data_IF_887314332332
#
_entry.id   IF_887314332332
#
_cell.length_a   1.000
_cell.length_b   1.000
_cell.length_c   1.000
_cell.angle_alpha   90.00
_cell.angle_beta   90.00
_cell.angle_gamma   90.00
#
_symmetry.space_group_name_H-M   'P 1'
#
loop_
_entity.id
_entity.type
_entity.pdbx_description
1 polymer ?
#
# COMPACT_ATOMS: atom_id res chain seq x y z
N UNK A 1 -8.89 -32.93 -22.86
CA UNK A 1 -9.49 -33.47 -21.38
C UNK A 1 -7.59 -33.44 -20.90
N UNK A 2 -7.06 -33.16 -19.71
CA UNK A 2 -5.79 -33.68 -19.05
C UNK A 2 -5.81 -33.95 -17.90
N UNK A 3 -5.66 -35.35 -17.36
CA UNK A 3 -5.59 -35.54 -15.91
C UNK A 3 -4.15 -35.44 -15.16
N UNK A 4 -4.38 -35.26 -14.17
CA UNK A 4 -3.21 -35.74 -12.93
C UNK A 4 -3.92 -36.30 -11.67
N UNK A 5 -2.91 -36.97 -11.11
CA UNK A 5 -2.98 -37.57 -9.49
C UNK A 5 -2.76 -36.28 -8.22
N UNK A 6 -3.95 -36.42 -7.71
CA UNK A 6 -3.43 -35.27 -6.25
C UNK A 6 -4.04 -36.04 -4.83
N UNK A 7 -3.08 -35.79 -4.07
CA UNK A 7 -3.77 -36.17 -2.36
C UNK A 7 -4.59 -35.09 -1.98
N UNK A 8 -5.44 -35.77 -1.02
CA UNK A 8 -6.09 -34.92 -0.20
C UNK A 8 -5.13 -33.78 0.65
N UNK A 9 -5.78 -32.72 1.20
CA UNK A 9 -4.68 -31.56 1.55
C UNK A 9 -3.80 -31.14 0.59
N UNK A 10 -3.39 -32.06 -0.39
CA UNK A 10 -2.16 -31.64 -1.53
C UNK A 10 -2.55 -30.15 -1.63
N UNK A 11 -1.79 -29.05 -2.05
CA UNK A 11 -1.95 -27.65 -1.76
C UNK A 11 -1.47 -27.73 -3.48
N UNK A 12 -1.99 -27.12 -4.27
CA UNK A 12 -1.68 -26.91 -5.73
C UNK A 12 -2.17 -25.31 -6.23
N UNK A 13 -1.38 -25.12 -7.32
CA UNK A 13 -1.85 -23.54 -8.48
C UNK A 13 -1.80 -24.28 -9.65
N UNK A 14 -2.61 -23.66 -10.67
CA UNK A 14 -2.58 -23.78 -12.33
C UNK A 14 -2.39 -22.55 -12.51
N UNK A 15 -1.44 -22.88 -13.81
CA UNK A 15 -1.95 -21.90 -15.09
C UNK A 15 -2.28 -22.65 -16.25
N UNK A 16 -3.09 -22.12 -16.69
CA UNK A 16 -3.69 -22.13 -17.90
C UNK A 16 -3.24 -21.29 -19.17
N UNK A 17 -1.83 -21.31 -19.77
CA UNK A 17 -1.37 -20.76 -21.20
C UNK A 17 -1.97 -20.92 -22.25
N UNK A 18 -2.94 -19.72 -22.98
CA UNK A 18 -3.28 -19.94 -24.02
C UNK A 18 -2.22 -19.49 -25.08
N UNK A 19 -1.75 -20.52 -26.21
CA UNK A 19 -0.81 -20.41 -27.24
C UNK A 19 -1.37 -19.95 -28.52
N UNK A 20 -2.38 -19.74 -28.63
CA UNK A 20 -3.08 -19.31 -29.33
C UNK A 20 -4.80 -18.61 -28.84
N UNK A 21 -4.89 -17.33 -30.12
CA UNK A 21 -5.98 -16.31 -29.68
C UNK A 21 -7.25 -17.15 -29.90
N UNK A 22 -8.08 -17.82 -28.76
CA UNK A 22 -9.18 -18.50 -28.66
C UNK A 22 -9.05 -18.07 -27.44
N UNK A 23 -10.78 -18.14 -27.34
CA UNK A 23 -11.66 -18.38 -25.98
C UNK A 23 -11.77 -19.54 -25.36
N UNK A 24 -11.49 -20.26 -24.42
CA UNK A 24 -12.08 -21.21 -23.92
C UNK A 24 -12.57 -21.12 -22.23
N UNK A 25 -13.50 -22.05 -21.95
CA UNK A 25 -13.81 -22.27 -20.48
C UNK A 25 -13.15 -23.50 -20.14
N UNK A 26 -12.32 -23.17 -18.73
CA UNK A 26 -12.03 -24.68 -18.32
C UNK A 26 -12.60 -24.88 -17.02
N UNK A 27 -12.24 -26.05 -16.60
CA UNK A 27 -13.41 -26.89 -15.62
C UNK A 27 -12.31 -27.70 -15.10
N UNK A 28 -11.77 -27.82 -13.67
CA UNK A 28 -11.43 -29.06 -13.28
C UNK A 28 -12.68 -29.65 -12.27
N UNK A 29 -12.37 -30.94 -12.25
CA UNK A 29 -13.27 -32.02 -11.77
C UNK A 29 -12.38 -33.18 -10.71
N UNK A 30 -13.25 -33.07 -10.01
CA UNK A 30 -12.42 -34.27 -8.69
C UNK A 30 -12.50 -35.70 -9.19
N UNK A 31 -11.75 -36.83 -8.18
CA UNK A 31 -11.79 -37.75 -8.75
C UNK A 31 -13.28 -38.55 -8.22
N UNK A 32 -14.34 -37.98 -7.37
CA UNK A 32 -16.03 -38.33 -7.85
C UNK A 32 -16.98 -37.56 -9.21
N UNK A 33 -15.86 -36.49 -9.84
CA UNK A 33 -16.93 -35.94 -10.97
C UNK A 33 -17.39 -34.65 -10.78
N UNK A 34 -17.51 -34.21 -9.86
CA UNK A 34 -17.66 -32.76 -9.20
C UNK A 34 -16.76 -31.88 -9.50
N UNK A 35 -17.47 -30.54 -10.37
CA UNK A 35 -17.11 -29.52 -10.43
C UNK A 35 -15.76 -28.84 -8.98
N UNK A 36 -14.88 -28.75 -9.30
CA UNK A 36 -14.17 -28.06 -8.03
C UNK A 36 -13.41 -26.25 -8.38
N UNK A 37 -13.60 -26.00 -9.63
CA UNK A 37 -13.04 -25.00 -10.22
C UNK A 37 -13.94 -24.95 -11.68
N UNK A 38 -14.71 -23.56 -11.50
CA UNK A 38 -15.41 -23.40 -13.50
C UNK A 38 -14.64 -21.96 -13.28
N UNK A 39 -14.34 -21.36 -14.37
CA UNK A 39 -13.53 -20.61 -14.75
C UNK A 39 -13.88 -20.48 -16.52
N UNK A 40 -14.70 -19.19 -17.28
CA UNK A 40 -15.41 -19.09 -18.29
C UNK A 40 -14.09 -17.77 -18.67
N UNK A 41 -13.62 -17.58 -19.29
CA UNK A 41 -12.17 -16.91 -19.08
C UNK A 41 -11.85 -16.94 -20.78
N UNK A 42 -12.07 -15.76 -21.52
CA UNK A 42 -10.84 -15.48 -22.58
C UNK A 42 -9.68 -15.25 -21.96
N UNK A 43 -8.30 -15.67 -22.77
CA UNK A 43 -7.48 -15.72 -21.97
C UNK A 43 -6.73 -16.81 -20.92
N UNK A 44 -5.11 -16.85 -20.87
CA UNK A 44 -4.59 -17.40 -19.95
C UNK A 44 -5.01 -16.86 -18.57
N UNK A 45 -5.28 -18.17 -18.09
CA UNK A 45 -5.49 -17.87 -16.33
C UNK A 45 -5.00 -18.74 -15.29
N UNK A 46 -4.92 -18.05 -14.62
CA UNK A 46 -4.46 -18.47 -13.24
C UNK A 46 -5.12 -18.80 -12.25
N UNK A 47 -5.52 -20.29 -11.85
CA UNK A 47 -5.85 -20.80 -10.36
C UNK A 47 -5.27 -19.99 -9.43
N UNK A 48 -5.50 -19.56 -8.36
CA UNK A 48 -4.70 -19.38 -7.04
C UNK A 48 -4.70 -20.86 -6.35
N UNK A 49 -4.10 -20.62 -5.02
CA UNK A 49 -4.20 -21.79 -4.31
C UNK A 49 -5.64 -22.62 -4.13
N UNK A 50 -5.00 -23.70 -4.42
CA UNK A 50 -6.07 -24.65 -4.64
C UNK A 50 -5.62 -25.96 -3.24
N UNK A 51 -6.48 -26.20 -2.32
CA UNK A 51 -5.94 -27.20 -1.82
C UNK A 51 -7.43 -28.26 -1.85
N UNK A 52 -7.22 -29.49 -2.72
CA UNK A 52 -7.43 -30.68 -2.87
C UNK A 52 -8.40 -31.78 -1.66
N UNK A 53 -9.47 -31.73 -2.12
CA UNK A 53 -9.76 -32.68 -0.65
C UNK A 53 -10.05 -34.01 -0.82
N UNK A 54 -10.02 -34.35 -1.87
CA UNK A 54 -10.08 -36.08 -2.29
C UNK A 54 -8.59 -36.68 -2.47
N UNK A 55 -8.12 -37.45 -2.73
CA UNK A 55 -7.07 -38.46 -3.16
C UNK A 55 -7.32 -39.11 -4.32
N UNK A 56 -7.19 -39.10 -5.70
CA UNK A 56 -7.51 -39.38 -7.00
C UNK A 56 -6.95 -39.00 -8.15
N UNK A 57 -7.48 -39.39 -9.21
CA UNK A 57 -7.26 -38.44 -10.87
C UNK A 57 -8.08 -37.77 -10.25
N UNK A 58 -7.45 -36.52 -10.69
CA UNK A 58 -8.39 -34.81 -11.43
C UNK A 58 -8.10 -34.89 -12.94
N UNK A 59 -9.51 -34.75 -13.38
CA UNK A 59 -9.53 -34.34 -14.65
C UNK A 59 -9.79 -32.52 -14.84
N UNK A 60 -8.79 -31.82 -16.33
CA UNK A 60 -8.87 -30.70 -16.57
C UNK A 60 -9.93 -30.83 -17.69
N UNK A 61 -10.73 -30.10 -17.91
CA UNK A 61 -11.79 -30.00 -19.10
C UNK A 61 -11.23 -28.65 -19.52
N UNK A 62 -10.84 -28.75 -20.85
CA UNK A 62 -11.13 -27.18 -21.93
C UNK A 62 -11.98 -27.46 -22.83
N UNK A 63 -12.92 -26.67 -22.97
CA UNK A 63 -14.29 -26.48 -23.44
C UNK A 63 -13.92 -25.35 -24.65
N UNK A 64 -13.49 -25.75 -25.50
CA UNK A 64 -13.47 -24.67 -26.43
C UNK A 64 -14.90 -23.84 -27.14
N UNK A 65 -14.91 -22.15 -27.09
CA UNK A 65 -16.13 -21.52 -27.19
C UNK A 65 -16.26 -21.28 -28.76
N UNK A 66 -15.22 -21.56 -30.00
CA UNK A 66 -15.26 -21.46 -30.74
C UNK A 66 -14.87 -22.92 -31.79
N UNK A 67 -15.28 -23.56 -33.14
CA UNK A 67 -14.66 -24.68 -33.81
C UNK A 67 -13.26 -24.49 -33.93
N UNK A 68 -12.85 -23.38 -33.61
CA UNK A 68 -10.89 -23.17 -34.09
C UNK A 68 -10.85 -24.54 -32.66
N UNK A 69 -9.93 -25.42 -32.51
CA UNK A 69 -9.50 -26.61 -31.96
C UNK A 69 -8.52 -25.39 -30.76
N UNK A 70 -8.44 -26.10 -29.42
CA UNK A 70 -7.41 -25.68 -28.72
C UNK A 70 -5.74 -25.57 -28.55
N UNK A 71 -5.33 -24.39 -28.39
CA UNK A 71 -3.82 -24.98 -28.23
C UNK A 71 -3.45 -24.30 -26.92
N UNK A 72 -3.13 -25.38 -25.84
CA UNK A 72 -2.83 -24.68 -24.24
C UNK A 72 -1.72 -25.38 -23.57
N UNK A 73 -1.19 -24.25 -22.71
CA UNK A 73 -0.13 -25.45 -22.02
C UNK A 73 -0.52 -25.03 -20.60
N UNK A 74 -0.59 -26.23 -19.91
CA UNK A 74 -1.32 -26.64 -18.43
C UNK A 74 0.19 -26.49 -17.97
N UNK A 75 0.81 -25.62 -16.69
CA UNK A 75 1.38 -25.40 -15.56
C UNK A 75 1.01 -25.84 -14.15
N UNK A 76 0.91 -26.89 -13.69
CA UNK A 76 1.17 -27.11 -12.10
C UNK A 76 1.80 -27.30 -11.05
N UNK A 77 1.87 -26.54 -9.91
CA UNK A 77 2.54 -26.37 -9.12
C UNK A 77 2.52 -26.75 -7.60
N UNK A 78 3.34 -27.06 -7.20
CA UNK A 78 2.67 -28.29 -5.61
C UNK A 78 3.28 -26.51 -4.74
N UNK A 79 2.42 -26.12 -4.37
CA UNK A 79 2.47 -24.92 -3.69
C UNK A 79 2.54 -24.93 -2.00
N UNK A 80 3.76 -24.63 -1.57
CA UNK A 80 4.40 -25.05 -0.23
C UNK A 80 3.22 -24.56 0.95
N UNK A 81 3.49 -24.39 2.28
CA UNK A 81 2.72 -23.93 3.63
C UNK A 81 3.28 -22.16 3.10
N UNK A 82 2.47 -21.23 2.96
CA UNK A 82 2.98 -20.12 3.52
C UNK A 82 3.88 -19.34 4.20
N UNK A 83 5.04 -18.31 3.19
CA UNK A 83 5.94 -17.93 4.02
C UNK A 83 6.05 -17.05 5.27
N UNK A 84 6.31 -17.22 6.27
CA UNK A 84 6.41 -16.39 7.62
C UNK A 84 7.54 -15.66 8.01
N UNK A 85 7.40 -14.24 8.27
CA UNK A 85 8.29 -13.29 8.84
C UNK A 85 7.98 -13.07 9.89
N UNK A 86 9.02 -12.61 10.82
CA UNK A 86 8.59 -11.37 11.88
C UNK A 86 9.70 -9.96 11.81
N UNK A 87 8.97 -9.11 12.61
CA UNK A 87 9.79 -7.63 12.66
C UNK A 87 9.02 -7.02 13.82
N UNK A 88 9.81 -6.10 14.45
CA UNK A 88 9.21 -5.26 15.18
C UNK A 88 9.55 -3.64 14.45
N UNK A 89 8.57 -2.49 15.54
CA UNK A 89 8.68 -1.19 14.88
C UNK A 89 9.71 -0.53 14.82
N UNK A 90 10.64 0.20 14.17
CA UNK A 90 12.02 0.25 14.20
C UNK A 90 12.90 -0.76 14.44
N UNK A 91 12.43 -1.93 14.23
CA UNK A 91 13.60 -3.09 13.81
C UNK A 91 14.15 -3.49 12.50
N UNK A 92 15.16 -4.15 12.70
CA UNK A 92 15.70 -5.26 11.23
C UNK A 92 14.62 -5.11 9.99
N UNK A 93 14.23 -5.35 8.42
CA UNK A 93 12.75 -5.40 8.17
C UNK A 93 13.08 -6.98 8.12
N UNK A 94 11.74 -7.55 7.80
CA UNK A 94 11.42 -8.56 7.74
C UNK A 94 11.59 -8.87 6.11
N UNK A 95 11.82 -10.52 6.28
CA UNK A 95 12.05 -10.61 4.59
C UNK A 95 11.09 -12.51 4.70
N UNK A 96 10.33 -11.78 3.62
CA UNK A 96 9.62 -13.05 3.06
C UNK A 96 9.67 -13.76 1.37
N UNK A 97 9.96 -15.16 1.28
CA UNK A 97 10.05 -15.58 -0.11
C UNK A 97 9.30 -16.16 -0.39
N UNK A 98 8.18 -15.48 -1.73
CA UNK A 98 7.09 -16.61 -2.96
C UNK A 98 7.89 -17.23 -3.58
N UNK A 99 8.24 -18.91 -2.74
CA UNK A 99 9.20 -19.74 -3.68
C UNK A 99 8.03 -20.25 -5.12
N UNK A 100 6.77 -20.05 -4.88
CA UNK A 100 6.28 -20.86 -6.17
C UNK A 100 4.59 -20.25 -6.06
N UNK A 101 4.55 -19.74 -7.40
CA UNK A 101 3.52 -19.65 -7.97
C UNK A 101 1.89 -20.12 -7.03
N UNK A 102 0.98 -18.96 -6.41
CA UNK A 102 0.03 -19.04 -5.13
C UNK A 102 0.33 -19.31 -3.92
N UNK A 103 1.37 -19.23 -3.84
CA UNK A 103 2.15 -19.01 -2.26
C UNK A 103 2.33 -17.69 -1.81
N UNK A 104 1.37 -17.38 -0.53
CA UNK A 104 1.15 -16.12 0.09
C UNK A 104 2.40 -16.17 1.20
N UNK A 105 2.43 -15.00 1.68
CA UNK A 105 3.26 -14.88 2.71
C UNK A 105 2.57 -13.90 4.05
N UNK A 106 2.92 -14.36 4.82
CA UNK A 106 2.52 -13.26 6.70
C UNK A 106 4.04 -12.49 6.94
N UNK A 107 3.90 -11.19 7.58
CA UNK A 107 4.64 -10.46 8.32
C UNK A 107 3.84 -10.14 9.50
N UNK A 108 4.66 -10.99 10.69
CA UNK A 108 3.85 -10.18 11.97
C UNK A 108 4.77 -9.02 12.51
N UNK A 109 3.81 -8.68 13.44
CA UNK A 109 4.74 -7.65 13.97
C UNK A 109 3.73 -6.65 15.44
N UNK A 110 4.53 -6.69 16.80
CA UNK A 110 3.68 -6.04 18.12
C UNK A 110 3.27 -4.77 17.76
N UNK A 111 2.51 -4.29 18.45
CA UNK A 111 1.71 -2.76 17.75
C UNK A 111 0.91 -2.84 19.58
N UNK A 112 1.35 -1.37 20.15
CA UNK A 112 0.07 -0.47 20.86
C UNK A 112 -1.00 -0.01 20.28
N UNK A 113 -2.10 0.00 20.77
CA UNK A 113 -2.94 1.25 20.34
C UNK A 113 -2.38 2.56 20.64
N UNK A 114 -2.68 3.19 19.09
CA UNK A 114 -2.12 4.91 19.22
C UNK A 114 -0.44 4.51 19.06
N UNK A 115 0.08 3.77 18.71
CA UNK A 115 1.43 4.03 17.87
C UNK A 115 1.20 3.92 16.63
N UNK A 116 1.41 5.18 16.26
CA UNK A 116 2.00 5.42 14.68
C UNK A 116 3.11 5.32 13.97
N UNK A 117 2.50 4.14 12.90
CA UNK A 117 3.82 3.63 11.96
C UNK A 117 3.66 4.20 10.64
N UNK A 118 4.45 3.60 9.86
CA UNK A 118 4.41 3.25 8.03
C UNK A 118 4.37 1.82 8.15
N UNK A 119 4.20 1.54 7.42
CA UNK A 119 5.01 0.25 6.50
C UNK A 119 5.09 0.55 5.18
N UNK A 120 6.00 -0.19 4.42
CA UNK A 120 6.58 0.08 3.24
C UNK A 120 6.95 -1.73 3.30
N UNK A 121 6.77 -1.49 1.47
CA UNK A 121 7.09 -2.93 1.09
C UNK A 121 8.05 -2.73 -0.17
N UNK A 122 9.61 -3.14 -0.10
CA UNK A 122 10.20 -3.76 -1.58
C UNK A 122 10.43 -4.53 -1.99
N UNK A 123 9.62 -5.02 -3.24
CA UNK A 123 9.61 -6.49 -3.46
C UNK A 123 9.90 -6.59 -5.11
N UNK A 124 10.42 -8.03 -5.36
CA UNK A 124 10.05 -8.38 -7.08
C UNK A 124 9.61 -9.45 -7.75
N UNK A 125 8.26 -9.69 -6.35
CA UNK A 125 7.50 -10.37 -7.35
C UNK A 125 6.47 -9.47 -7.88
N UNK A 126 4.89 -9.88 -8.40
CA UNK A 126 4.69 -9.37 -9.25
C UNK A 126 3.62 -7.81 -9.00
N UNK A 127 2.27 -7.68 -9.74
CA UNK A 127 1.41 -6.99 -8.67
C UNK A 127 0.68 -7.89 -7.59
N UNK A 128 0.25 -7.70 -6.13
CA UNK A 128 -0.10 -7.99 -5.07
C UNK A 128 -0.92 -7.34 -4.59
N UNK A 129 -2.05 -8.36 -3.75
CA UNK A 129 -3.00 -7.61 -3.03
C UNK A 129 -2.13 -8.11 -1.28
N UNK A 130 -2.28 -6.24 -0.87
CA UNK A 130 -1.70 -6.36 0.75
C UNK A 130 -2.94 -5.92 1.73
N UNK A 131 -2.61 -6.82 2.85
CA UNK A 131 -3.86 -6.05 3.81
C UNK A 131 -3.01 -6.76 5.07
N UNK A 132 -3.16 -5.46 5.80
CA UNK A 132 -2.48 -5.39 6.90
C UNK A 132 -3.60 -5.40 8.23
N UNK A 133 -4.16 -6.47 9.06
CA UNK A 133 -5.04 -7.08 9.69
C UNK A 133 -4.53 -6.78 11.49
N UNK A 134 -5.56 -6.20 11.80
CA UNK A 134 -5.93 -6.12 13.13
C UNK A 134 -5.29 -7.17 14.50
N UNK A 135 -5.19 -7.48 15.20
CA UNK A 135 -5.22 -8.80 16.89
C UNK A 135 -6.73 -9.29 16.76
N UNK A 136 -7.79 -8.48 16.31
CA UNK A 136 -8.61 -9.01 15.95
C UNK A 136 -9.01 -9.69 15.13
N UNK A 137 -8.53 -9.60 13.90
CA UNK A 137 -8.30 -10.10 12.58
C UNK A 137 -8.84 -9.03 11.12
N UNK A 138 -9.34 -8.31 11.64
CA UNK A 138 -10.13 -7.25 11.03
C UNK A 138 -9.34 -6.47 10.08
N UNK A 139 -9.49 -6.52 8.90
CA UNK A 139 -8.90 -5.66 7.50
C UNK A 139 -8.18 -4.07 8.31
N UNK A 140 -7.40 -3.72 8.71
CA UNK A 140 -7.07 -2.20 8.67
C UNK A 140 -6.25 -1.43 7.29
N UNK A 141 -5.35 -2.04 6.76
CA UNK A 141 -5.05 -1.30 5.60
C UNK A 141 -4.90 -2.58 4.56
N UNK A 142 -5.98 -2.13 3.27
CA UNK A 142 -5.59 -2.80 1.99
C UNK A 142 -5.31 -2.07 0.64
N UNK A 143 -4.57 -2.63 0.21
CA UNK A 143 -3.88 -2.14 -0.85
C UNK A 143 -3.37 -2.77 -2.15
N UNK A 144 -4.09 -2.95 -2.88
CA UNK A 144 -3.16 -3.48 -4.54
C UNK A 144 -2.04 -2.64 -5.27
N UNK A 145 -0.53 -3.40 -5.67
CA UNK A 145 -0.29 -2.05 -6.13
C UNK A 145 0.57 -3.23 -7.15
N UNK A 146 1.22 -2.62 -8.47
CA UNK A 146 2.24 -3.15 -9.04
C UNK A 146 3.71 -2.60 -8.76
N UNK A 147 4.26 -1.43 -8.17
CA UNK A 147 4.75 -1.02 -6.83
C UNK A 147 5.76 -1.50 -5.94
N UNK A 148 6.22 -1.33 -5.40
CA UNK A 148 6.50 -0.67 -3.86
C UNK A 148 5.66 -0.31 -2.86
N UNK A 149 5.00 -0.31 -2.47
CA UNK A 149 3.50 0.03 -1.86
C UNK A 149 3.97 0.70 -0.27
N UNK A 150 3.54 2.33 -0.45
CA UNK A 150 3.74 2.63 1.01
C UNK A 150 2.80 3.09 1.76
N UNK A 151 2.33 2.87 2.98
CA UNK A 151 0.80 3.00 3.63
C UNK A 151 0.52 4.37 3.81
N UNK A 152 1.59 5.06 3.80
CA UNK A 152 1.85 6.74 4.84
C UNK A 152 1.50 6.48 6.28
N UNK A 153 1.06 7.36 7.15
CA UNK A 153 0.46 7.25 8.38
C UNK A 153 -0.28 6.49 8.50
N UNK A 154 -0.36 5.56 9.34
CA UNK A 154 -1.13 4.13 9.92
C UNK A 154 -1.23 4.90 11.65
N UNK A 155 -2.31 5.32 12.29
CA UNK A 155 -2.32 4.79 13.94
C UNK A 155 -3.00 3.73 14.15
N UNK A 156 -2.52 2.56 14.79
CA UNK A 156 -2.66 1.22 15.46
C UNK A 156 -3.93 1.82 16.08
N UNK A 157 -5.52 1.09 15.73
CA UNK A 157 -6.51 1.06 16.70
C UNK A 157 -6.30 0.01 17.86
N UNK A 158 -5.62 -1.17 18.21
CA UNK A 158 -5.32 -2.31 19.15
C UNK A 158 -4.16 -2.28 19.49
N UNK A 159 -4.17 -2.69 20.34
CA UNK A 159 -2.59 -3.60 20.95
C UNK A 159 -2.53 -4.86 21.13
N UNK A 160 -1.46 -5.68 20.42
CA UNK A 160 -1.07 -6.90 20.12
C UNK A 160 -0.50 -7.41 18.52
N UNK A 161 -0.54 -8.68 18.05
CA UNK A 161 0.08 -8.97 16.75
C UNK A 161 -0.61 -8.37 15.78
N UNK A 162 -0.16 -7.98 14.91
CA UNK A 162 -0.80 -7.24 13.34
C UNK A 162 0.12 -8.36 12.38
N UNK A 163 -0.96 -8.35 11.77
CA UNK A 163 -0.08 -9.14 10.31
C UNK A 163 -0.56 -8.75 9.40
N UNK A 164 0.77 -8.07 8.20
CA UNK A 164 0.83 -8.14 6.83
C UNK A 164 0.58 -9.26 6.06
N UNK A 165 -0.80 -9.34 5.06
CA UNK A 165 -0.85 -10.27 4.66
C UNK A 165 0.06 -9.98 3.11
N UNK A 166 0.61 -10.93 2.74
CA UNK A 166 0.94 -10.45 0.95
C UNK A 166 0.86 -11.13 0.17
N UNK A 167 -0.23 -11.06 -1.26
CA UNK A 167 -0.96 -11.96 -1.82
C UNK A 167 -0.44 -11.92 -3.18
N UNK A 168 0.79 -12.00 -3.82
CA UNK A 168 0.83 -12.03 -5.40
C UNK A 168 -0.28 -12.29 -6.00
N UNK A 169 -0.40 -11.58 -7.21
CA UNK A 169 -1.52 -12.15 -8.11
C UNK A 169 -0.67 -13.25 -9.13
N UNK A 170 -1.31 -13.33 -9.85
CA UNK A 170 -0.59 -15.06 -11.22
C UNK A 170 0.22 -15.59 -9.99
N UNK A 171 1.11 -15.39 -11.72
CA UNK A 171 2.61 -17.52 -11.27
C UNK A 171 3.63 -16.00 -11.13
N UNK A 172 3.73 -15.08 -10.16
CA UNK A 172 4.71 -14.34 -10.05
C UNK A 172 5.37 -14.95 -8.57
N UNK A 173 6.72 -15.32 -8.57
CA UNK A 173 7.60 -15.51 -7.73
C UNK A 173 8.56 -14.28 -7.21
N UNK A 174 9.43 -14.32 -6.08
CA UNK A 174 10.31 -13.58 -5.42
C UNK A 174 10.59 -12.92 -4.20
N UNK A 175 10.96 -12.07 -4.14
CA UNK A 175 11.32 -11.62 -2.19
C UNK A 175 10.54 -10.30 -1.91
N UNK A 176 10.02 -9.95 -0.73
CA UNK A 176 9.59 -8.63 -0.13
C UNK A 176 10.41 -8.59 1.05
N UNK A 177 10.64 -7.59 1.18
CA UNK A 177 11.29 -6.85 2.49
C UNK A 177 10.15 -5.64 2.35
N UNK A 178 10.03 -5.89 3.77
CA UNK A 178 8.45 -5.40 4.94
C UNK A 178 9.51 -4.49 5.88
N UNK A 179 9.30 -3.26 5.84
CA UNK A 179 9.50 -2.48 7.17
C UNK A 179 9.07 -1.56 7.29
N UNK A 180 8.58 -2.06 8.95
CA UNK A 180 7.53 -1.24 9.88
C UNK A 180 8.54 -0.18 10.70
N UNK A 181 7.85 1.21 10.49
CA UNK A 181 8.76 2.25 11.00
C UNK A 181 7.95 3.44 11.97
N UNK A 182 8.20 3.56 12.77
CA UNK A 182 7.27 4.47 13.55
C UNK A 182 7.35 6.29 12.92
N UNK A 183 5.92 6.67 13.36
CA UNK A 183 6.02 8.00 12.79
C UNK A 183 6.23 9.04 13.91
N UNK A 184 6.71 9.93 14.49
CA UNK A 184 7.22 10.57 15.89
C UNK A 184 6.12 11.81 15.55
N UNK A 185 5.45 12.67 16.60
CA UNK A 185 4.98 13.32 16.02
C UNK A 185 5.00 14.93 15.30
N UNK A 186 4.58 15.46 14.19
CA UNK A 186 4.32 16.84 13.34
C UNK A 186 5.33 17.79 14.18
N UNK A 187 6.34 17.70 13.09
CA UNK A 187 7.32 19.10 13.33
C UNK A 187 6.39 20.47 13.72
N UNK A 188 7.23 21.05 15.05
CA UNK A 188 6.19 22.26 14.67
C UNK A 188 6.74 23.29 15.08
N UNK A 189 6.46 24.53 14.75
CA UNK A 189 7.28 25.94 14.58
C UNK A 189 6.38 27.09 14.74
N UNK A 190 6.37 28.33 15.19
CA UNK A 190 6.18 29.43 14.89
C UNK A 190 6.50 30.81 14.52
N UNK A 191 5.68 31.04 13.67
CA UNK A 191 6.34 32.49 12.71
C UNK A 191 5.78 33.35 13.35
N UNK A 192 6.49 35.02 12.85
CA UNK A 192 5.51 36.03 13.02
C UNK A 192 5.61 36.83 11.89
N UNK A 193 4.58 37.49 11.53
CA UNK A 193 4.73 38.35 10.40
C UNK A 193 5.22 39.10 10.43
N UNK A 194 6.56 39.12 9.80
CA UNK A 194 7.82 39.38 9.11
C UNK A 194 9.15 39.82 9.98
N UNK A 195 8.64 38.21 10.37
CA UNK A 195 9.97 38.15 11.70
C UNK A 195 11.04 37.25 10.81
N UNK A 196 11.69 36.27 11.16
CA UNK A 196 13.04 35.41 10.81
C UNK A 196 12.30 34.05 9.72
N UNK A 197 12.74 33.42 9.38
CA UNK A 197 12.46 32.22 8.61
C UNK A 197 12.81 30.95 9.62
N UNK A 198 11.26 30.20 9.58
CA UNK A 198 11.37 29.13 10.56
C UNK A 198 11.92 28.28 9.84
N UNK A 199 12.71 27.13 10.51
CA UNK A 199 13.28 25.84 9.85
C UNK A 199 12.84 24.56 10.59
N UNK A 200 11.95 23.67 10.17
CA UNK A 200 11.48 22.42 11.07
C UNK A 200 12.04 21.03 9.86
N UNK A 201 12.41 20.28 11.14
CA UNK A 201 12.71 18.78 10.35
C UNK A 201 11.99 17.67 10.13
N UNK A 202 11.85 17.30 9.07
CA UNK A 202 10.97 15.91 8.98
C UNK A 202 12.00 15.13 8.81
N UNK A 203 11.83 14.24 10.32
CA UNK A 203 12.70 13.09 10.49
C UNK A 203 12.48 11.80 10.28
N UNK A 204 11.23 11.41 9.71
CA UNK A 204 10.38 10.56 9.13
C UNK A 204 10.03 10.41 8.32
N UNK A 205 9.40 9.15 7.28
CA UNK A 205 8.68 8.99 6.34
C UNK A 205 7.10 9.67 6.69
N UNK A 206 6.04 9.76 6.35
CA UNK A 206 4.88 10.66 7.08
C UNK A 206 4.74 11.20 8.06
N UNK A 207 5.83 11.72 8.99
CA UNK A 207 5.60 13.04 9.46
C UNK A 207 5.79 14.27 8.72
N UNK A 208 4.91 15.07 9.22
CA UNK A 208 4.24 16.49 8.78
C UNK A 208 5.05 17.79 9.38
N UNK A 209 4.94 18.62 8.73
CA UNK A 209 5.40 19.90 9.90
C UNK A 209 3.91 20.84 9.60
N UNK A 210 4.40 21.75 10.98
CA UNK A 210 3.16 22.89 11.02
C UNK A 210 3.59 23.65 11.75
N UNK A 211 3.47 25.02 11.10
CA UNK A 211 3.85 26.21 11.25
C UNK A 211 2.53 27.30 11.50
N UNK A 212 2.90 27.58 13.03
CA UNK A 212 1.77 28.48 13.36
C UNK A 212 1.74 30.52 13.27
N UNK A 213 1.38 30.83 13.32
CA UNK A 213 1.15 32.51 13.31
C UNK A 213 -0.03 33.34 13.35
N UNK A 214 0.23 34.33 14.32
CA UNK A 214 -1.16 35.09 14.85
C UNK A 214 -1.13 36.40 13.50
N UNK A 215 -2.73 36.41 13.12
CA UNK A 215 -2.71 37.61 12.12
C UNK A 215 -3.72 38.11 12.61
N UNK A 216 -4.40 39.39 11.97
CA UNK A 216 -5.37 40.42 12.21
C UNK A 216 -6.51 40.16 10.96
N UNK A 217 -7.80 40.06 10.96
CA UNK A 217 -8.88 40.47 10.32
C UNK A 217 -8.40 41.34 9.36
N UNK A 218 -8.40 41.05 8.00
CA UNK A 218 -8.68 41.77 7.14
C UNK A 218 -6.84 42.08 6.55
N UNK A 219 -5.65 41.60 7.24
CA UNK A 219 -4.55 41.68 6.73
C UNK A 219 -4.10 41.08 5.68
N UNK A 220 -2.80 41.12 5.03
CA UNK A 220 -2.68 40.67 3.67
C UNK A 220 -1.22 40.30 4.42
N UNK A 221 -0.76 38.99 4.01
CA UNK A 221 0.25 38.14 4.23
C UNK A 221 0.98 37.22 3.08
N UNK A 222 2.07 37.16 2.71
CA UNK A 222 2.91 36.50 1.60
C UNK A 222 3.22 35.41 2.25
N UNK A 223 3.26 33.91 2.07
CA UNK A 223 3.55 32.78 2.98
C UNK A 223 4.14 32.32 2.10
N UNK A 224 5.45 32.22 2.26
CA UNK A 224 6.59 31.32 1.48
C UNK A 224 7.11 30.27 2.52
N UNK A 225 7.14 28.99 1.71
CA UNK A 225 7.90 27.71 1.95
C UNK A 225 8.93 26.88 1.04
N UNK A 226 10.17 26.94 1.40
CA UNK A 226 10.85 26.33 0.42
C UNK A 226 10.35 24.41 0.70
N UNK A 227 10.90 23.44 -0.49
CA UNK A 227 10.24 22.30 -0.54
C UNK A 227 11.73 21.56 0.26
N UNK A 228 10.54 20.47 0.84
CA UNK A 228 10.89 19.44 1.90
C UNK A 228 12.39 18.18 0.98
N UNK A 229 13.30 18.31 1.40
CA UNK A 229 14.46 18.06 0.52
C UNK A 229 14.43 17.58 -0.83
N UNK A 230 14.07 18.36 -1.51
CA UNK A 230 14.04 18.60 -3.32
C UNK A 230 12.59 17.74 -3.78
N UNK A 231 11.75 17.36 -3.07
CA UNK A 231 10.13 16.94 -3.48
C UNK A 231 9.14 17.40 -3.45
N UNK A 232 7.95 16.82 -3.92
CA UNK A 232 6.52 17.46 -3.57
C UNK A 232 5.75 17.83 -2.52
N UNK A 233 5.37 18.83 -2.09
CA UNK A 233 4.71 18.66 -0.24
C UNK A 233 3.28 19.32 -0.91
N UNK A 234 2.13 19.28 -0.09
CA UNK A 234 0.80 19.57 0.09
C UNK A 234 0.60 20.58 1.01
N UNK A 235 0.34 21.50 0.77
CA UNK A 235 -0.16 22.51 1.74
C UNK A 235 -1.10 23.22 2.01
N UNK A 236 -1.56 23.14 3.15
CA UNK A 236 -2.69 23.36 3.82
C UNK A 236 -2.54 24.65 4.62
N UNK A 237 -3.83 25.99 4.73
CA UNK A 237 -3.31 26.86 5.26
C UNK A 237 -4.94 26.49 6.00
N UNK A 238 -5.20 26.72 7.31
CA UNK A 238 -6.11 26.57 8.47
C UNK A 238 -6.24 28.04 9.41
N UNK A 239 -7.81 28.55 9.38
CA UNK A 239 -7.54 29.68 9.91
C UNK A 239 -8.28 29.21 11.68
N UNK A 240 -7.91 30.00 12.38
CA UNK A 240 -8.29 29.91 13.88
C UNK A 240 -9.89 29.17 14.11
N UNK A 241 -10.99 28.69 13.08
CA UNK A 241 -11.75 28.11 13.38
C UNK A 241 -11.46 26.52 12.83
N UNK A 242 -10.51 26.48 11.77
CA UNK A 242 -10.23 25.79 11.14
C UNK A 242 -10.53 25.60 9.91
N UNK A 243 -11.30 26.60 9.50
CA UNK A 243 -11.76 26.92 7.69
C UNK A 243 -10.19 26.69 7.11
N UNK A 244 -10.37 26.27 6.17
CA UNK A 244 -9.46 26.13 5.01
C UNK A 244 -9.34 27.71 4.41
N UNK A 245 -7.83 28.66 4.08
CA UNK A 245 -7.90 29.88 4.11
C UNK A 245 -6.77 29.68 2.38
N UNK A 246 -7.55 30.95 1.43
CA UNK A 246 -6.60 31.65 0.55
C UNK A 246 -6.83 30.39 -0.21
N UNK A 247 -7.33 29.39 -0.66
CA UNK A 247 -7.55 28.38 -1.27
C UNK A 247 -6.37 26.99 -1.53
N UNK A 248 -5.74 27.50 -0.13
CA UNK A 248 -5.10 26.47 -0.04
C UNK A 248 -5.43 25.01 1.04
N UNK A 249 -5.87 24.34 -0.24
CA UNK A 249 -6.85 23.22 0.66
C UNK A 249 -5.69 22.27 -0.08
N UNK A 250 -4.88 21.86 0.70
CA UNK A 250 -3.74 20.50 -0.15
C UNK A 250 -2.83 20.70 -1.46
N UNK A 251 -3.11 21.74 -1.66
CA UNK A 251 -1.91 22.72 -2.88
C UNK A 251 -0.68 21.33 -2.84
N UNK A 252 -0.32 20.84 -3.80
CA UNK A 252 0.50 20.32 -4.36
C UNK A 252 1.13 21.27 -5.17
N UNK A 253 2.41 21.06 -4.10
CA UNK A 253 3.72 21.79 -4.97
C UNK A 253 4.99 21.08 -5.08
N UNK A 254 5.71 20.63 -6.09
CA UNK A 254 6.61 20.31 -6.33
C UNK A 254 7.80 21.67 -6.75
N UNK A 255 7.45 22.41 -5.75
CA UNK A 255 7.94 23.94 -5.66
C UNK A 255 8.11 24.61 -4.86
N UNK A 256 8.79 25.87 -4.24
CA UNK A 256 8.65 26.76 -3.58
C UNK A 256 7.04 26.81 -3.34
N UNK A 257 6.65 27.54 -2.31
CA UNK A 257 5.40 27.58 -2.35
C UNK A 257 5.38 29.23 -1.88
N UNK A 258 5.00 30.13 -2.16
CA UNK A 258 4.72 31.65 -2.42
C UNK A 258 3.68 32.06 -2.77
N UNK A 259 2.51 32.21 -1.74
CA UNK A 259 0.78 32.51 -1.92
C UNK A 259 0.37 34.03 -1.11
N UNK A 260 -0.05 34.48 -1.65
CA UNK A 260 -0.85 35.93 -1.06
C UNK A 260 -2.16 35.42 -0.72
N UNK A 261 -2.08 35.96 0.45
CA UNK A 261 -3.66 35.57 1.48
C UNK A 261 -4.06 36.53 1.82
N UNK A 262 -5.64 37.02 2.39
CA UNK A 262 -6.00 37.82 2.81
C UNK A 262 -6.72 36.91 4.34
N UNK A 263 -6.46 37.49 5.38
CA UNK A 263 -6.85 36.64 6.57
C UNK A 263 -8.21 36.83 6.74
N UNK A 264 -9.41 36.52 6.76
CA UNK A 264 -10.24 36.65 7.25
C UNK A 264 -10.97 36.92 8.63
N UNK A 265 -9.71 36.66 9.51
CA UNK A 265 -10.47 37.09 10.98
C UNK A 265 -8.84 37.30 11.47
N UNK A 266 -9.19 37.46 13.12
CA UNK A 266 -8.02 37.86 13.95
C UNK A 266 -7.98 36.15 14.60
N UNK A 267 -6.48 35.75 14.95
CA UNK A 267 -6.11 34.85 15.23
C UNK A 267 -5.32 34.14 15.03
N UNK A 268 -5.21 32.48 15.67
CA UNK A 268 -3.87 31.99 15.09
C UNK A 268 -4.25 30.89 13.58
N UNK A 269 -3.37 30.73 12.76
CA UNK A 269 -3.54 30.17 11.72
C UNK A 269 -2.36 29.36 11.48
N UNK A 270 -2.76 27.84 10.66
CA UNK A 270 -1.27 26.71 10.85
C UNK A 270 -1.22 26.88 9.10
N UNK A 271 -0.50 26.43 8.97
CA UNK A 271 -0.06 26.03 7.74
C UNK A 271 0.61 24.49 7.84
N UNK A 272 -0.16 23.71 7.70
CA UNK A 272 0.26 22.15 7.21
C UNK A 272 0.90 22.09 5.92
N UNK A 273 2.20 21.42 6.42
CA UNK A 273 3.11 20.94 5.28
C UNK A 273 3.19 19.51 5.22
N UNK A 274 2.71 18.86 4.17
CA UNK A 274 3.06 17.50 4.25
C UNK A 274 3.89 16.54 2.63
N UNK A 275 5.00 16.31 3.06
CA UNK A 275 5.24 15.38 2.52
C UNK A 275 5.06 14.95 1.27
N UNK A 276 5.08 14.74 -0.15
CA UNK A 276 4.36 13.42 -0.59
C UNK A 276 5.19 12.49 -1.01
N UNK A 277 5.05 11.68 0.01
CA UNK A 277 5.73 9.98 -0.05
C UNK A 277 6.58 9.78 0.91
N UNK A 278 7.22 8.93 0.91
CA UNK A 278 8.14 8.33 1.87
C UNK A 278 9.44 9.58 2.31
N UNK A 279 9.55 10.69 1.89
CA UNK A 279 11.18 11.84 2.26
C UNK A 279 10.55 12.50 3.42
N UNK A 280 12.05 12.47 3.77
CA UNK A 280 12.40 13.32 5.22
C UNK A 280 13.57 14.51 4.54
N UNK A 281 13.38 15.49 5.34
CA UNK A 281 13.98 17.19 5.18
C UNK A 281 14.08 17.48 5.96
N UNK A 282 14.53 19.27 5.58
CA UNK A 282 14.02 20.11 6.33
C UNK A 282 13.15 21.50 5.12
N UNK A 283 12.19 21.65 5.95
CA UNK A 283 11.38 22.82 4.81
C UNK A 283 11.51 23.48 5.89
N UNK A 284 11.48 25.33 5.16
CA UNK A 284 11.90 26.73 5.97
C UNK A 284 10.31 27.34 5.59
N UNK A 285 9.88 28.26 6.47
CA UNK A 285 8.69 28.97 5.91
C UNK A 285 9.02 30.40 6.46
N UNK A 286 8.61 31.16 5.72
CA UNK A 286 8.51 32.38 6.26
C UNK A 286 7.05 32.90 5.74
N UNK A 287 6.51 34.20 7.08
CA UNK A 287 5.33 34.87 6.44
C UNK A 287 5.69 36.30 6.49
N UNK A 288 5.74 37.01 5.52
CA UNK A 288 5.85 38.77 5.62
C UNK A 288 4.90 39.13 5.12
N UNK A 289 4.50 40.78 4.99
CA UNK A 289 3.79 41.11 4.19
C UNK A 289 4.43 41.40 3.04
N UNK A 290 2.91 41.36 1.88
CA UNK A 290 3.44 41.29 0.52
C UNK A 290 4.64 42.39 0.01
#
# INVERSE_FOLDING_TARGET
MVTFFGEADQRISILVEHLAGFCAAYTILDPDGEEVVLAPRCRSWFTDLLVLQTTGEYQIEIVPTSEAGVDARITLWEVPLDAKAETFIDGEPAVVVIDTPGQNAFVTFNGAVGDSITLQVIRTFGCTDYELRAPSGDAFWIRFDCGNPFSDLLVLTETGTWTLVVDPRGSTVGQGTVYVRSVPPDAEGVAMIGGERVELAITAPAQNARVWFDGQASQQVLIQSDRVSGVCARYTLSGPAGEVIGGLNRVLRCGALSENVTLPSAGTYMLLIDPNGPWTGLTRTTVSEP
#
